data_IF_112140521129
#
_entry.id   IF_112140521129
#
_cell.length_a   1.000
_cell.length_b   1.000
_cell.length_c   1.000
_cell.angle_alpha   90.00
_cell.angle_beta   90.00
_cell.angle_gamma   90.00
#
_symmetry.space_group_name_H-M   'P 1'
#
loop_
_entity.id
_entity.type
_entity.pdbx_description
1 polymer ?
#
# COMPACT_ATOMS: atom_id res chain seq x y z
N UNK A 1 19.32 -22.55 14.25
CA UNK A 1 19.74 -23.11 12.86
C UNK A 1 20.80 -22.24 12.54
N UNK A 2 22.16 -22.95 11.57
CA UNK A 2 23.19 -22.17 11.04
C UNK A 2 22.64 -21.94 9.87
N UNK A 3 21.30 -21.38 9.06
CA UNK A 3 21.04 -20.47 7.96
C UNK A 3 20.31 -19.47 8.60
N UNK A 4 20.55 -18.30 8.95
CA UNK A 4 19.71 -17.28 9.13
C UNK A 4 18.90 -16.85 7.89
N UNK A 5 19.36 -16.74 6.66
CA UNK A 5 18.17 -16.54 5.65
C UNK A 5 17.41 -17.75 5.27
N UNK A 6 17.36 -19.07 5.79
CA UNK A 6 16.89 -19.78 4.81
C UNK A 6 15.34 -19.64 6.64
N UNK A 7 15.94 -19.00 7.33
CA UNK A 7 14.44 -18.75 8.24
C UNK A 7 13.13 -18.17 7.38
N UNK A 8 12.06 -18.28 8.05
CA UNK A 8 11.11 -17.35 7.08
C UNK A 8 11.38 -15.82 7.70
N UNK A 9 11.48 -14.92 6.69
CA UNK A 9 11.69 -13.40 6.90
C UNK A 9 10.67 -13.07 7.70
N UNK A 10 11.19 -12.10 8.91
CA UNK A 10 9.97 -11.32 9.89
C UNK A 10 9.22 -9.89 9.09
N UNK A 11 7.96 -9.87 9.30
CA UNK A 11 7.41 -8.63 8.80
C UNK A 11 7.71 -7.11 9.53
N UNK A 12 8.29 -6.19 8.56
CA UNK A 12 8.58 -5.33 9.16
C UNK A 12 7.56 -4.43 10.24
N UNK A 13 7.87 -3.71 11.09
CA UNK A 13 6.84 -3.47 12.04
C UNK A 13 5.92 -2.69 11.77
N UNK A 14 6.86 -1.42 10.71
CA UNK A 14 6.02 -0.50 9.92
C UNK A 14 4.64 -1.02 8.96
N UNK A 15 4.91 -2.04 8.67
CA UNK A 15 3.79 -2.62 7.22
C UNK A 15 3.29 -3.14 8.45
N UNK A 16 3.12 -4.23 9.40
CA UNK A 16 2.71 -4.43 10.65
C UNK A 16 1.44 -3.94 10.98
N UNK A 17 2.03 -3.11 11.42
CA UNK A 17 1.37 -0.96 12.07
C UNK A 17 0.19 -0.70 10.64
N UNK A 18 0.14 -1.45 9.62
CA UNK A 18 0.05 -0.64 8.49
C UNK A 18 -1.59 -1.92 8.15
N UNK A 19 -1.27 -3.17 8.51
CA UNK A 19 -1.94 -4.06 7.73
C UNK A 19 -3.09 -4.31 8.75
N UNK A 20 -4.57 -4.65 8.44
CA UNK A 20 -5.99 -5.20 8.83
C UNK A 20 -5.47 -6.64 9.47
N UNK A 21 -6.51 -6.60 10.48
CA UNK A 21 -6.45 -8.19 11.14
C UNK A 21 -6.66 -9.28 10.24
N UNK A 22 -7.23 -9.17 9.00
CA UNK A 22 -7.68 -10.47 7.77
C UNK A 22 -5.98 -10.17 7.16
N UNK A 23 -5.36 -9.23 6.73
CA UNK A 23 -4.12 -8.98 6.10
C UNK A 23 -2.98 -9.85 6.91
N UNK A 24 -3.16 -9.17 8.09
CA UNK A 24 -1.66 -9.80 9.34
C UNK A 24 -2.21 -11.38 9.05
N UNK A 25 -3.01 -12.20 9.89
CA UNK A 25 -3.57 -13.28 9.49
C UNK A 25 -3.45 -14.41 8.29
N UNK A 26 -3.55 -13.49 6.95
CA UNK A 26 -2.88 -14.29 5.99
C UNK A 26 -1.37 -14.13 6.01
N UNK A 27 -0.81 -13.24 6.04
CA UNK A 27 0.80 -12.87 6.28
C UNK A 27 1.41 -14.53 7.03
N UNK A 28 0.86 -14.31 8.84
CA UNK A 28 0.84 -15.14 9.38
C UNK A 28 0.60 -16.84 9.35
N UNK A 29 -0.68 -16.92 8.03
CA UNK A 29 -0.31 -18.53 7.88
C UNK A 29 0.46 -18.86 6.80
N UNK A 30 1.29 -17.77 5.41
CA UNK A 30 2.44 -17.72 5.17
C UNK A 30 3.36 -18.12 5.72
N UNK A 31 3.82 -17.14 6.67
CA UNK A 31 4.83 -17.34 7.53
C UNK A 31 4.92 -18.52 8.27
N UNK A 32 4.60 -19.12 8.82
CA UNK A 32 4.38 -20.50 9.43
C UNK A 32 4.35 -21.66 8.88
N UNK A 33 3.92 -21.37 7.32
CA UNK A 33 4.39 -22.35 6.12
C UNK A 33 5.88 -22.25 5.87
N UNK A 34 6.71 -21.13 6.06
CA UNK A 34 7.61 -20.76 5.80
C UNK A 34 8.92 -21.69 7.06
N UNK A 35 7.94 -21.64 7.97
CA UNK A 35 8.15 -21.49 9.32
C UNK A 35 8.84 -23.64 9.36
N UNK A 36 7.55 -24.29 8.62
CA UNK A 36 7.49 -25.30 8.51
C UNK A 36 8.69 -26.10 7.75
N UNK A 37 8.69 -25.48 6.68
CA UNK A 37 9.60 -25.58 5.22
C UNK A 37 11.42 -25.64 5.97
N UNK A 38 11.55 -24.43 6.74
CA UNK A 38 12.67 -24.07 7.66
C UNK A 38 13.16 -25.67 8.13
N UNK A 39 11.96 -25.99 8.96
CA UNK A 39 12.35 -27.63 9.74
C UNK A 39 12.72 -28.72 8.72
N UNK A 40 11.47 -28.83 8.18
CA UNK A 40 12.03 -29.66 7.17
C UNK A 40 13.69 -29.74 6.06
N UNK A 41 13.88 -28.74 5.64
CA UNK A 41 15.44 -28.23 4.96
C UNK A 41 16.34 -28.57 6.11
N UNK A 42 15.95 -28.23 7.63
CA UNK A 42 17.53 -28.66 8.49
C UNK A 42 17.06 -30.28 8.92
N UNK A 43 16.23 -30.69 8.64
CA UNK A 43 16.13 -32.28 8.57
C UNK A 43 17.08 -32.79 7.93
N UNK A 44 16.78 -32.54 6.19
CA UNK A 44 16.99 -32.73 4.95
C UNK A 44 18.48 -32.41 5.43
N UNK A 45 18.84 -31.45 5.35
CA UNK A 45 20.33 -31.02 6.01
C UNK A 45 21.17 -32.07 6.86
N UNK A 46 20.66 -32.68 8.10
CA UNK A 46 20.69 -33.79 8.32
C UNK A 46 21.08 -35.40 8.25
N UNK A 47 20.08 -35.37 6.94
CA UNK A 47 19.85 -37.03 6.55
C UNK A 47 20.94 -36.57 5.47
N UNK A 48 21.24 -35.27 5.02
CA UNK A 48 22.35 -35.13 3.92
C UNK A 48 23.81 -35.73 4.42
N UNK A 49 24.35 -34.65 6.16
CA UNK A 49 24.79 -35.14 6.55
C UNK A 49 25.26 -36.40 7.02
N UNK A 50 24.22 -37.41 7.42
CA UNK A 50 24.73 -38.59 7.46
C UNK A 50 25.12 -39.54 6.66
N UNK A 51 24.32 -39.04 5.17
CA UNK A 51 24.53 -40.27 4.44
C UNK A 51 26.16 -39.64 3.57
N UNK A 52 26.94 -38.31 3.65
CA UNK A 52 27.96 -37.98 3.39
C UNK A 52 29.03 -38.52 4.62
N UNK A 53 28.80 -38.68 6.34
CA UNK A 53 29.38 -39.18 6.70
C UNK A 53 29.39 -41.35 6.50
N UNK A 54 28.58 -41.90 6.39
CA UNK A 54 28.43 -43.25 5.98
C UNK A 54 29.61 -43.52 4.82
N UNK A 55 30.10 -45.04 5.88
CA UNK A 55 31.57 -45.39 4.86
C UNK A 55 30.81 -45.80 3.32
N UNK A 56 29.45 -46.60 3.42
CA UNK A 56 29.40 -46.50 1.58
C UNK A 56 28.48 -44.71 1.64
N UNK A 57 28.92 -44.36 0.52
CA UNK A 57 27.96 -43.53 0.49
C UNK A 57 27.45 -43.76 -0.91
N UNK A 58 25.41 -43.35 -1.20
CA UNK A 58 25.02 -43.52 -1.67
C UNK A 58 24.68 -42.29 -2.84
N UNK A 59 25.38 -42.02 -3.97
CA UNK A 59 25.53 -40.90 -4.38
C UNK A 59 24.19 -40.61 -5.06
N UNK A 60 23.25 -41.75 -5.40
CA UNK A 60 21.97 -41.73 -6.02
C UNK A 60 21.04 -41.02 -5.07
N UNK A 61 21.43 -41.38 -3.53
CA UNK A 61 20.67 -41.00 -2.34
C UNK A 61 20.60 -39.68 -2.27
N UNK A 62 21.93 -39.28 -2.40
CA UNK A 62 22.92 -38.05 -1.76
C UNK A 62 21.93 -36.82 -3.02
N UNK A 63 21.89 -37.53 -4.10
CA UNK A 63 21.43 -36.35 -5.60
C UNK A 63 19.76 -35.81 -5.24
N UNK A 64 19.07 -37.18 -4.66
CA UNK A 64 17.98 -36.84 -4.39
C UNK A 64 16.95 -36.25 -3.25
N UNK A 65 17.93 -36.20 -2.56
CA UNK A 65 17.94 -35.07 -1.34
C UNK A 65 18.64 -33.94 -1.54
N UNK A 66 19.94 -33.71 -2.37
CA UNK A 66 19.70 -32.57 -2.80
C UNK A 66 18.97 -31.57 -3.85
N UNK A 67 18.32 -32.58 -4.53
CA UNK A 67 17.05 -31.97 -5.20
C UNK A 67 15.99 -31.38 -4.99
N UNK A 68 15.83 -32.14 -3.69
CA UNK A 68 14.61 -32.11 -2.61
C UNK A 68 14.85 -31.08 -1.66
N UNK A 69 15.86 -30.71 -1.03
CA UNK A 69 16.67 -29.46 -0.60
C UNK A 69 16.41 -28.07 -1.66
N UNK A 70 16.41 -28.17 -2.97
CA UNK A 70 16.81 -26.91 -4.08
C UNK A 70 14.92 -26.57 -3.99
N UNK A 71 13.99 -28.12 -4.37
CA UNK A 71 12.77 -27.47 -4.66
C UNK A 71 12.42 -26.97 -3.18
N UNK A 72 12.44 -27.28 -1.84
CA UNK A 72 12.24 -26.77 -0.70
C UNK A 72 12.59 -25.33 -0.33
N UNK A 73 13.73 -24.87 -0.93
CA UNK A 73 14.89 -23.71 -1.13
C UNK A 73 14.10 -22.60 -1.96
N UNK A 74 13.61 -23.19 -3.18
CA UNK A 74 12.71 -22.45 -3.91
C UNK A 74 11.12 -22.18 -3.05
N UNK A 75 10.48 -23.12 -2.89
CA UNK A 75 8.90 -22.52 -2.59
C UNK A 75 9.15 -21.65 -1.11
N UNK A 76 10.75 -22.09 -0.33
CA UNK A 76 10.74 -20.84 0.81
C UNK A 76 10.67 -19.72 -0.10
N UNK A 77 11.17 -19.36 -0.75
CA UNK A 77 11.42 -17.96 -1.59
C UNK A 77 10.27 -17.67 -2.42
N UNK A 78 9.90 -18.75 -2.97
CA UNK A 78 8.68 -18.20 -3.60
C UNK A 78 7.47 -17.90 -2.22
N UNK A 79 7.51 -18.06 -1.35
CA UNK A 79 6.01 -18.17 -0.19
C UNK A 79 6.82 -16.72 0.16
N UNK A 80 8.32 -15.93 0.30
CA UNK A 80 8.43 -14.98 0.71
C UNK A 80 7.92 -13.49 -0.62
N UNK A 81 8.06 -13.87 -2.24
CA UNK A 81 7.51 -13.26 -2.68
C UNK A 81 6.17 -13.15 -3.00
N UNK A 82 5.89 -14.21 -2.76
CA UNK A 82 4.01 -13.96 -2.01
C UNK A 82 3.38 -13.22 -0.53
N UNK A 83 4.72 -13.36 -0.44
CA UNK A 83 4.05 -12.71 1.50
C UNK A 83 4.08 -11.42 1.14
N UNK A 84 5.36 -10.67 -0.13
CA UNK A 84 5.13 -9.47 -0.51
C UNK A 84 4.09 -9.04 -1.60
N UNK A 85 3.82 -9.75 -2.63
CA UNK A 85 2.94 -10.13 -3.28
C UNK A 85 1.29 -8.99 -2.67
N UNK A 86 1.28 -10.17 -1.46
CA UNK A 86 -0.04 -9.91 -0.88
C UNK A 86 -0.39 -8.50 -0.10
N UNK A 87 1.37 -7.96 0.59
CA UNK A 87 0.91 -6.77 1.22
C UNK A 87 1.56 -5.78 0.14
N UNK A 88 1.69 -5.73 -0.57
CA UNK A 88 2.08 -4.94 -2.17
C UNK A 88 0.61 -4.14 -2.59
N UNK A 89 -0.32 -5.36 -2.62
CA UNK A 89 -1.51 -4.73 -2.90
C UNK A 89 -2.66 -4.12 -2.13
N UNK A 90 -2.75 -3.88 -0.51
CA UNK A 90 -2.83 -3.20 0.15
C UNK A 90 -2.37 -2.19 0.29
N UNK A 91 -1.08 -1.80 -0.14
CA UNK A 91 -0.20 -0.57 0.36
C UNK A 91 -0.43 0.28 -1.19
N UNK A 92 -0.64 1.83 -0.56
CA UNK A 92 -0.49 3.30 -1.34
C UNK A 92 0.26 3.02 -2.50
N UNK A 93 -0.05 3.28 -3.66
CA UNK A 93 1.07 3.68 -4.75
C UNK A 93 2.15 3.74 -4.81
N UNK A 94 2.38 5.19 -4.03
CA UNK A 94 3.90 6.25 -3.88
C UNK A 94 4.44 5.50 -2.86
N UNK A 95 4.00 4.17 -1.96
CA UNK A 95 4.78 3.41 -1.18
C UNK A 95 5.06 2.02 -1.91
N UNK A 96 4.10 1.93 -2.67
CA UNK A 96 4.21 0.18 -3.37
C UNK A 96 5.45 0.45 -4.36
N UNK A 97 5.71 1.31 -4.75
CA UNK A 97 7.08 1.59 -5.76
C UNK A 97 7.88 1.48 -5.49
N UNK A 98 8.71 1.79 -3.91
CA UNK A 98 9.46 2.09 -2.74
C UNK A 98 9.60 0.75 -2.53
N UNK A 99 8.52 0.23 -1.60
CA UNK A 99 8.87 -1.43 -1.10
C UNK A 99 8.96 -2.41 -2.48
N UNK A 100 8.46 -2.30 -3.34
CA UNK A 100 8.87 -3.32 -4.84
C UNK A 100 10.43 -3.36 -4.84
N UNK A 101 11.14 -2.22 -4.85
CA UNK A 101 12.58 -1.83 -4.64
C UNK A 101 13.44 -2.68 -3.48
N UNK A 102 12.94 -2.88 -2.78
CA UNK A 102 13.56 -3.32 -1.72
C UNK A 102 13.88 -4.81 -1.38
N UNK A 103 15.11 -5.32 -0.68
CA UNK A 103 15.42 -6.50 -1.05
C UNK A 103 15.13 -7.70 0.02
N UNK A 104 14.74 -8.94 0.03
CA UNK A 104 14.39 -9.65 1.26
C UNK A 104 15.51 -9.85 1.87
N UNK A 105 15.60 -9.40 2.95
CA UNK A 105 17.20 -10.08 4.02
C UNK A 105 16.09 -10.96 5.09
N UNK A 106 16.41 -10.41 6.67
CA UNK A 106 16.17 -10.86 7.67
C UNK A 106 14.50 -10.46 8.11
N UNK A 107 14.39 -9.10 7.59
CA UNK A 107 13.29 -8.63 7.07
C UNK A 107 11.99 -8.80 5.31
N UNK A 108 11.43 -9.03 5.47
CA UNK A 108 10.75 -9.05 4.31
C UNK A 108 10.71 -7.78 3.39
N UNK A 109 10.59 -6.77 3.74
CA UNK A 109 11.08 -5.24 2.89
C UNK A 109 12.19 -4.88 3.04
N UNK A 110 12.94 -5.77 4.04
CA UNK A 110 14.54 -5.29 4.43
C UNK A 110 14.33 -4.38 5.72
N UNK A 111 15.79 -4.44 5.98
CA UNK A 111 15.90 -3.58 7.54
C UNK A 111 16.17 -2.69 7.13
N UNK A 112 16.54 -2.03 6.36
CA UNK A 112 16.70 -0.63 6.12
C UNK A 112 15.33 0.09 5.62
N UNK A 113 14.03 -0.16 5.86
CA UNK A 113 12.92 0.10 5.51
C UNK A 113 12.70 1.44 6.34
N UNK A 114 12.93 1.43 7.07
CA UNK A 114 12.51 2.77 8.23
C UNK A 114 13.09 3.83 7.12
N UNK A 115 14.83 4.04 7.07
CA UNK A 115 15.93 4.69 5.95
C UNK A 115 14.80 5.04 4.54
N UNK A 116 14.37 3.77 4.09
CA UNK A 116 13.95 3.71 2.72
C UNK A 116 12.84 4.94 2.53
N UNK A 117 11.16 4.55 3.93
CA UNK A 117 10.41 5.47 3.79
C UNK A 117 11.09 6.63 4.25
N UNK A 118 11.88 7.23 5.14
CA UNK A 118 12.09 8.71 5.60
C UNK A 118 12.64 9.30 3.97
N UNK A 119 13.63 8.87 3.30
CA UNK A 119 14.05 8.89 2.04
C UNK A 119 13.13 9.06 1.33
N UNK A 120 12.40 8.46 0.91
CA UNK A 120 10.45 8.54 -0.15
C UNK A 120 9.84 9.48 0.32
N UNK A 121 9.46 9.63 1.35
CA UNK A 121 9.13 11.40 1.96
C UNK A 121 9.91 12.24 1.22
N UNK A 122 10.95 12.64 1.63
CA UNK A 122 11.70 13.61 1.43
C UNK A 122 12.34 13.78 -0.40
N UNK A 123 11.57 12.73 -1.18
CA UNK A 123 12.08 13.01 -2.51
C UNK A 123 10.64 13.01 -2.91
N UNK A 124 10.12 12.95 -2.35
CA UNK A 124 8.32 13.23 -2.97
C UNK A 124 8.17 14.72 -2.51
N UNK A 125 8.38 15.01 -1.12
CA UNK A 125 8.81 16.98 -1.13
C UNK A 125 9.37 17.23 -1.73
N UNK A 126 10.58 17.18 -1.89
CA UNK A 126 11.21 17.81 -3.08
C UNK A 126 10.27 17.93 -4.35
N UNK A 127 9.94 16.72 -4.65
CA UNK A 127 8.96 16.33 -5.67
C UNK A 127 7.83 17.72 -6.17
N UNK A 128 7.15 17.36 -5.04
CA UNK A 128 5.95 18.40 -5.01
C UNK A 128 6.91 19.95 -5.19
N UNK A 129 7.60 20.29 -4.01
CA UNK A 129 8.55 21.59 -4.79
C UNK A 129 8.77 22.10 -6.10
N UNK A 130 9.52 20.88 -6.49
CA UNK A 130 9.76 20.86 -8.22
C UNK A 130 8.78 20.79 -9.21
N UNK A 131 7.73 20.57 -8.85
CA UNK A 131 6.44 21.11 -9.41
C UNK A 131 5.54 22.05 -9.27
N UNK A 132 5.63 22.91 -7.91
CA UNK A 132 5.09 23.63 -7.74
C UNK A 132 5.72 24.81 -8.25
N UNK A 133 6.66 25.00 -8.55
CA UNK A 133 7.98 26.06 -9.42
C UNK A 133 7.33 26.34 -10.60
N UNK A 134 6.64 24.47 -11.24
CA UNK A 134 6.39 24.77 -12.50
C UNK A 134 4.88 25.22 -12.92
N UNK A 135 3.89 25.94 -11.46
CA UNK A 135 2.85 27.10 -11.67
C UNK A 135 3.27 28.27 -11.91
N UNK A 136 4.19 28.86 -12.38
CA UNK A 136 4.25 29.80 -12.62
C UNK A 136 3.01 30.93 -13.03
N UNK A 137 1.94 30.91 -12.06
CA UNK A 137 0.58 32.06 -12.50
C UNK A 137 1.24 33.17 -13.02
N UNK A 138 0.59 33.44 -14.19
CA UNK A 138 1.41 34.90 -14.63
C UNK A 138 0.93 35.52 -13.84
N UNK A 139 1.67 36.42 -13.15
CA UNK A 139 2.01 37.53 -12.01
C UNK A 139 1.51 38.95 -12.96
N UNK A 140 0.19 39.08 -13.19
CA UNK A 140 -0.04 40.36 -13.29
C UNK A 140 0.59 41.64 -12.34
N UNK A 141 1.07 41.83 -11.93
CA UNK A 141 1.90 43.11 -11.58
C UNK A 141 1.53 44.67 -12.54
N UNK A 142 -0.38 45.28 -12.17
CA UNK A 142 -0.06 46.76 -12.16
C UNK A 142 -0.73 47.16 -11.18
N UNK A 143 -0.34 48.27 -10.34
CA UNK A 143 -0.52 48.82 -9.72
C UNK A 143 -2.00 50.17 -9.66
N UNK A 144 -2.79 50.10 -8.62
CA UNK A 144 -3.30 51.36 -8.49
C UNK A 144 -4.91 51.43 -7.92
N UNK A 145 -4.69 51.70 -6.82
CA UNK A 145 -6.05 52.19 -6.21
C UNK A 145 -7.39 52.87 -6.89
N UNK A 146 -8.62 52.00 -7.36
CA UNK A 146 -9.78 53.40 -7.69
C UNK A 146 -11.12 51.90 -7.17
N UNK A 147 -12.03 52.84 -6.09
CA UNK A 147 -12.74 52.57 -5.98
C UNK A 147 -13.99 51.65 -7.40
N UNK A 148 -14.32 50.54 -7.20
CA UNK A 148 -15.22 50.06 -8.09
C UNK A 148 -16.75 49.71 -7.26
N UNK A 149 -17.24 50.99 -7.75
CA UNK A 149 -18.69 50.41 -7.17
C UNK A 149 -19.57 49.34 -7.98
N UNK A 150 -20.65 48.26 -7.89
CA UNK A 150 -20.61 47.38 -8.53
C UNK A 150 -21.81 47.76 -9.61
N UNK A 151 -21.71 47.80 -10.70
CA UNK A 151 -22.37 48.12 -11.85
C UNK A 151 -23.54 47.40 -12.59
N UNK A 152 -23.94 46.12 -11.31
CA UNK A 152 -24.86 45.49 -11.56
C UNK A 152 -25.58 45.19 -10.19
N UNK A 153 -26.43 46.49 -9.68
CA UNK A 153 -27.18 46.24 -8.65
C UNK A 153 -28.93 45.97 -9.47
N UNK A 154 -29.28 45.18 -9.45
CA UNK A 154 -30.47 44.07 -10.12
C UNK A 154 -31.56 44.67 -8.20
N UNK A 155 -32.13 45.67 -9.00
CA UNK A 155 -33.24 46.09 -7.70
C UNK A 155 -34.31 44.90 -7.41
N UNK A 156 -34.79 44.66 -6.11
CA UNK A 156 -35.24 43.65 -5.64
C UNK A 156 -37.03 43.94 -6.18
N UNK A 157 -37.47 42.38 -6.41
CA UNK A 157 -38.89 42.70 -7.44
C UNK A 157 -39.77 43.67 -6.67
N UNK A 158 -40.15 44.27 -7.55
CA UNK A 158 -41.38 45.23 -6.60
C UNK A 158 -42.99 44.29 -6.52
N UNK A 159 -43.00 44.28 -4.76
CA UNK A 159 -44.43 44.19 -4.70
C UNK A 159 -45.53 44.80 -4.61
N UNK A 160 -45.95 43.79 -5.64
CA UNK A 160 -47.13 44.41 -6.20
C UNK A 160 -48.88 44.37 -5.45
N UNK A 161 -48.94 45.40 -4.35
CA UNK A 161 -50.05 45.57 -4.04
C UNK A 161 -51.51 45.23 -4.93
N UNK A 162 -51.97 44.00 -4.12
CA UNK A 162 -53.65 44.02 -4.54
C UNK A 162 -53.87 44.30 -3.60
N UNK A 163 -54.71 45.69 -4.69
CA UNK A 163 -55.85 46.60 -4.26
C UNK A 163 -57.00 45.89 -4.66
N UNK A 164 -57.42 45.49 -3.35
CA UNK A 164 -58.90 44.81 -3.37
C UNK A 164 -60.06 46.11 -3.49
N UNK A 165 -61.46 45.51 -3.42
CA UNK A 165 -62.74 46.39 -3.39
C UNK A 165 -63.26 46.74 -4.62
N UNK A 166 -64.64 46.73 -4.49
CA UNK A 166 -65.73 45.38 -4.34
C UNK A 166 -66.63 45.72 -5.34
N UNK A 167 -67.98 44.66 -4.84
CA UNK A 167 -69.11 44.55 -5.41
C UNK A 167 -69.78 44.62 -6.52
N UNK A 168 -70.92 43.49 -6.85
CA UNK A 168 -72.03 43.69 -6.18
C UNK A 168 -73.03 42.36 -7.28
N UNK A 169 -73.32 41.64 -6.20
CA UNK A 169 -75.00 41.28 -6.56
C UNK A 169 -75.53 40.57 -7.31
N UNK A 170 -75.90 39.48 -7.39
CA UNK A 170 -77.43 38.76 -8.44
C UNK A 170 -77.66 37.41 -7.71
N UNK A 171 -78.82 37.22 -7.18
CA UNK A 171 -79.43 36.51 -6.70
C UNK A 171 -80.34 35.85 -7.67
N UNK A 172 -80.84 34.37 -8.12
CA UNK A 172 -82.14 34.03 -7.77
C UNK A 172 -82.19 31.76 -8.02
N UNK A 173 -82.18 31.54 -7.07
CA UNK A 173 -83.64 30.45 -7.08
C UNK A 173 -83.67 29.76 -7.90
N UNK A 174 -83.50 28.01 -8.24
CA UNK A 174 -85.06 26.92 -7.80
C UNK A 174 -85.26 26.33 -8.81
N UNK A 175 -85.77 25.18 -9.24
CA UNK A 175 -85.90 24.19 -8.08
C UNK A 175 -85.30 23.10 -8.40
#
# INVERSE_FOLDING_TARGET
>A
GNCKLLNAPTLNPEIQASLVESQSKRDKGIENKQKMTSCALSSLSAAITMVLSSENKNPELLKILMDTVRILGDIQHGDSILRRFFILATVKKDLKDQLQKTKIDEMLFGSNLSETLKSAKSISKSGDDIRSASKMNPTSQTTAKTQNRPLNYRAPPAIRKQTGTPSTRGARQTP
#
